data_IF_826956808930
#
_entry.id   IF_826956808930
#
_cell.length_a   1.000
_cell.length_b   1.000
_cell.length_c   1.000
_cell.angle_alpha   90.00
_cell.angle_beta   90.00
_cell.angle_gamma   90.00
#
_symmetry.space_group_name_H-M   'P 1'
#
loop_
_entity.id
_entity.type
_entity.pdbx_description
1 polymer ?
#
# COMPACT_ATOMS: atom_id res chain seq x y z
N UNK A 1 54.03 -15.98 9.56
CA UNK A 1 54.06 -17.45 9.73
C UNK A 1 52.91 -16.97 11.61
N UNK A 2 52.02 -17.86 11.79
CA UNK A 2 51.90 -18.50 13.19
C UNK A 2 50.45 -19.05 12.89
N UNK A 3 50.75 -20.26 12.99
CA UNK A 3 49.61 -21.69 13.10
C UNK A 3 49.78 -21.92 14.82
N UNK A 4 48.20 -21.29 15.15
CA UNK A 4 47.25 -21.61 16.06
C UNK A 4 47.71 -23.01 16.82
N UNK A 5 48.46 -23.82 17.00
CA UNK A 5 48.05 -25.27 17.53
C UNK A 5 47.30 -25.39 19.05
N UNK A 6 45.87 -25.22 18.85
CA UNK A 6 45.11 -25.84 19.54
C UNK A 6 44.99 -27.32 20.06
N UNK A 7 45.89 -27.34 21.12
CA UNK A 7 46.29 -28.39 22.17
C UNK A 7 44.40 -29.11 22.16
N UNK A 8 44.19 -30.51 21.67
CA UNK A 8 42.99 -31.11 21.69
C UNK A 8 42.83 -31.94 23.07
N UNK A 9 42.77 -31.16 24.14
CA UNK A 9 42.76 -32.25 25.60
C UNK A 9 42.21 -33.42 25.29
N UNK A 10 42.99 -33.94 25.87
CA UNK A 10 42.20 -35.61 26.07
C UNK A 10 40.83 -35.60 26.91
N UNK A 11 40.00 -36.06 26.02
CA UNK A 11 38.48 -35.53 26.06
C UNK A 11 38.45 -37.03 26.80
N UNK A 12 38.03 -37.43 27.89
CA UNK A 12 37.11 -38.74 29.00
C UNK A 12 36.46 -39.24 27.61
N UNK A 13 36.82 -40.73 27.42
CA UNK A 13 35.69 -41.42 26.66
C UNK A 13 34.02 -41.36 27.38
N UNK A 14 33.39 -40.95 26.29
CA UNK A 14 32.03 -40.31 26.63
C UNK A 14 31.44 -41.89 27.16
N UNK A 15 30.51 -42.08 28.27
CA UNK A 15 30.15 -43.29 28.66
C UNK A 15 28.97 -43.90 27.60
N UNK A 16 28.66 -44.93 27.43
CA UNK A 16 28.16 -45.88 26.11
C UNK A 16 26.37 -44.93 26.52
N UNK A 17 26.10 -44.75 28.00
CA UNK A 17 24.80 -44.34 28.15
C UNK A 17 24.25 -43.01 27.52
N UNK A 18 25.17 -42.04 27.02
CA UNK A 18 25.33 -41.14 26.97
C UNK A 18 24.60 -41.06 24.79
N UNK A 19 25.12 -42.14 24.24
CA UNK A 19 25.04 -42.56 23.13
C UNK A 19 23.80 -42.71 22.32
N UNK A 20 23.31 -41.44 21.56
CA UNK A 20 21.63 -41.48 21.09
C UNK A 20 22.19 -42.71 19.69
N UNK A 21 20.92 -43.61 20.15
CA UNK A 21 20.47 -44.70 18.84
C UNK A 21 19.91 -43.79 17.78
N UNK A 22 20.11 -43.72 16.55
CA UNK A 22 19.07 -43.50 15.92
C UNK A 22 18.66 -44.53 14.51
N UNK A 23 17.50 -45.27 15.56
CA UNK A 23 16.55 -45.97 14.97
C UNK A 23 15.64 -45.73 14.16
N UNK A 24 15.28 -46.05 13.05
CA UNK A 24 14.94 -45.74 11.94
C UNK A 24 13.36 -46.37 12.23
N UNK A 25 12.12 -45.39 12.34
CA UNK A 25 11.25 -46.41 12.19
C UNK A 25 10.58 -46.47 10.73
N UNK A 26 10.74 -47.62 10.14
CA UNK A 26 10.83 -48.36 8.82
C UNK A 26 9.14 -47.90 8.30
N UNK A 27 8.16 -47.91 8.70
CA UNK A 27 7.07 -46.93 8.15
C UNK A 27 7.32 -45.97 8.03
N UNK A 28 7.80 -45.14 9.12
CA UNK A 28 7.90 -43.52 8.48
C UNK A 28 8.75 -43.01 7.27
N UNK A 29 9.68 -44.07 7.03
CA UNK A 29 10.50 -44.14 6.44
C UNK A 29 9.88 -44.26 4.86
N UNK A 30 9.13 -45.73 5.21
CA UNK A 30 8.56 -46.13 3.36
C UNK A 30 7.65 -44.57 3.38
N UNK A 31 6.61 -44.17 4.21
CA UNK A 31 6.29 -43.10 3.94
C UNK A 31 6.81 -41.71 3.55
N UNK A 32 8.30 -41.33 4.24
CA UNK A 32 8.54 -40.64 3.73
C UNK A 32 8.93 -40.88 2.21
N UNK A 33 9.89 -42.29 1.67
CA UNK A 33 10.38 -42.53 0.50
C UNK A 33 9.34 -42.24 -0.59
N UNK A 34 7.82 -42.98 -0.05
CA UNK A 34 7.28 -42.90 -1.12
C UNK A 34 5.87 -41.79 -1.21
N UNK A 35 6.13 -41.25 -0.35
CA UNK A 35 4.77 -39.61 0.34
C UNK A 35 5.16 -38.63 -0.44
N UNK A 36 5.97 -38.67 -1.69
CA UNK A 36 6.16 -37.17 -2.23
C UNK A 36 4.85 -36.69 -2.78
N UNK A 37 4.25 -37.20 -3.08
CA UNK A 37 2.67 -36.55 -4.18
C UNK A 37 1.97 -36.06 -2.56
N UNK A 38 1.65 -36.66 -1.54
CA UNK A 38 1.36 -36.13 0.22
C UNK A 38 1.83 -34.90 0.35
N UNK A 39 3.48 -35.02 0.28
CA UNK A 39 4.18 -33.74 0.58
C UNK A 39 3.67 -32.47 -0.17
N UNK A 40 3.72 -32.77 -1.64
CA UNK A 40 3.22 -31.98 -2.58
C UNK A 40 1.99 -31.08 -2.56
N UNK A 41 0.93 -31.99 -2.33
CA UNK A 41 -0.60 -31.77 -2.10
C UNK A 41 0.01 -30.79 -0.45
N UNK A 42 0.29 -31.33 0.50
CA UNK A 42 0.12 -30.48 1.70
C UNK A 42 1.05 -29.32 1.61
N UNK A 43 1.76 -29.33 0.99
CA UNK A 43 2.32 -27.59 0.34
C UNK A 43 1.70 -27.03 0.06
N UNK A 44 1.10 -27.75 -1.03
CA UNK A 44 -0.04 -26.44 -2.21
C UNK A 44 -1.30 -26.00 -1.22
N UNK A 45 -1.57 -26.78 -0.06
CA UNK A 45 -2.79 -26.72 0.29
C UNK A 45 -2.58 -25.50 1.82
N UNK A 46 -1.02 -25.76 2.32
CA UNK A 46 -0.28 -25.17 2.80
C UNK A 46 -0.11 -23.26 2.54
N UNK A 47 -0.17 -23.73 1.09
CA UNK A 47 0.38 -22.28 0.49
C UNK A 47 -0.74 -21.50 0.02
N UNK A 48 -1.93 -22.66 -0.41
CA UNK A 48 -3.18 -22.01 -0.56
C UNK A 48 -3.56 -21.12 0.68
N UNK A 49 -3.77 -21.63 1.86
CA UNK A 49 -4.47 -21.60 3.01
C UNK A 49 -3.05 -20.16 4.42
N UNK A 50 -2.50 -20.31 3.98
CA UNK A 50 -1.39 -18.51 4.22
C UNK A 50 -1.41 -17.86 3.40
N UNK A 51 -1.86 -17.79 1.93
CA UNK A 51 -2.63 -16.96 0.81
C UNK A 51 -3.68 -15.94 1.56
N UNK A 52 -4.99 -17.34 1.74
CA UNK A 52 -6.47 -16.87 2.28
C UNK A 52 -6.46 -15.93 3.64
N UNK A 53 -5.07 -16.78 4.63
CA UNK A 53 -4.96 -15.70 5.96
C UNK A 53 -4.43 -14.25 5.99
N UNK A 54 -3.39 -14.39 4.91
CA UNK A 54 -2.98 -12.96 4.49
C UNK A 54 -4.04 -12.41 3.25
N UNK A 55 -5.10 -12.41 3.01
CA UNK A 55 -6.11 -12.05 2.37
C UNK A 55 -7.33 -11.46 3.20
N UNK A 56 -7.53 -12.53 4.01
CA UNK A 56 -8.50 -11.78 4.73
C UNK A 56 -7.91 -11.03 6.04
N UNK A 57 -6.32 -11.26 6.51
CA UNK A 57 -5.90 -9.72 7.31
C UNK A 57 -5.55 -8.42 6.64
N UNK A 58 -5.53 -8.58 5.28
CA UNK A 58 -5.49 -7.44 4.53
C UNK A 58 -7.14 -6.85 3.97
N UNK A 59 -7.98 -7.50 4.26
CA UNK A 59 -9.35 -7.02 4.22
C UNK A 59 -9.89 -6.42 5.98
N UNK A 60 -9.25 -7.26 6.67
CA UNK A 60 -9.46 -6.43 8.27
C UNK A 60 -8.98 -5.20 8.07
N UNK A 61 -7.62 -5.00 7.70
CA UNK A 61 -6.48 -3.98 7.66
C UNK A 61 -7.40 -2.62 6.85
N UNK A 62 -7.27 -3.10 5.74
CA UNK A 62 -8.04 -1.97 4.65
C UNK A 62 -9.42 -1.66 5.42
N UNK A 63 -10.31 -2.23 6.14
CA UNK A 63 -11.65 -2.07 6.78
C UNK A 63 -11.38 -1.33 8.15
N UNK A 64 -10.36 -1.34 8.72
CA UNK A 64 -10.30 -0.67 9.57
C UNK A 64 -9.55 0.37 9.48
N UNK A 65 -8.79 0.72 8.22
CA UNK A 65 -8.11 1.81 7.65
C UNK A 65 -9.03 3.48 7.03
N UNK A 66 -10.07 2.20 6.42
CA UNK A 66 -10.95 3.05 5.89
C UNK A 66 -12.08 3.48 6.56
N UNK A 67 -12.01 2.92 7.76
CA UNK A 67 -13.20 3.89 9.26
C UNK A 67 -12.28 4.75 9.72
N UNK A 68 -10.86 4.53 9.57
CA UNK A 68 -10.13 5.72 10.46
C UNK A 68 -10.03 6.79 9.63
N UNK A 69 -10.16 6.83 7.94
CA UNK A 69 -10.21 7.64 7.19
C UNK A 69 -11.34 8.45 6.99
N UNK A 70 -12.64 7.68 7.45
CA UNK A 70 -13.83 8.13 7.77
C UNK A 70 -13.74 8.93 8.70
N UNK A 71 -13.51 8.55 9.82
CA UNK A 71 -13.64 9.40 11.43
C UNK A 71 -12.86 10.31 11.09
N UNK A 72 -11.87 10.59 10.35
CA UNK A 72 -10.77 11.71 10.02
C UNK A 72 -11.73 12.75 9.22
N UNK A 73 -11.52 12.07 8.61
CA UNK A 73 -13.18 13.40 7.10
C UNK A 73 -13.66 13.71 7.76
N UNK A 74 -14.47 12.93 8.58
CA UNK A 74 -16.15 13.30 8.85
C UNK A 74 -15.98 14.21 10.42
N UNK A 75 -15.28 13.59 11.66
CA UNK A 75 -15.81 13.77 12.58
C UNK A 75 -14.53 15.13 12.81
N UNK A 76 -13.38 15.29 11.88
CA UNK A 76 -12.36 16.60 12.28
C UNK A 76 -13.26 17.74 11.26
N UNK A 77 -14.23 17.32 10.62
CA UNK A 77 -15.48 18.42 10.04
C UNK A 77 -16.81 18.81 10.85
N UNK A 78 -16.78 18.03 11.86
CA UNK A 78 -18.07 18.69 12.25
C UNK A 78 -17.67 19.68 13.70
N UNK A 79 -18.54 20.55 13.51
CA UNK A 79 -18.53 21.73 14.25
C UNK A 79 -18.52 21.35 15.72
N UNK A 80 -17.52 22.14 16.56
CA UNK A 80 -17.68 21.33 17.98
C UNK A 80 -18.85 22.20 18.96
N UNK A 81 -19.70 22.03 19.24
CA UNK A 81 -20.55 22.92 19.92
C UNK A 81 -20.80 24.01 20.88
N UNK A 82 -19.39 23.67 21.20
CA UNK A 82 -18.75 24.83 22.25
C UNK A 82 -18.52 25.90 21.53
N UNK A 83 -17.61 25.47 20.61
CA UNK A 83 -17.59 27.00 19.57
C UNK A 83 -18.62 27.34 19.21
N UNK A 84 -19.07 26.94 18.23
CA UNK A 84 -20.65 27.58 17.89
C UNK A 84 -21.34 28.25 18.58
N UNK A 85 -21.38 28.06 20.21
CA UNK A 85 -22.18 28.98 20.89
C UNK A 85 -21.59 30.15 21.37
N UNK A 86 -20.06 30.50 21.40
CA UNK A 86 -18.83 31.16 21.35
C UNK A 86 -19.11 32.14 20.88
N UNK A 87 -19.19 31.48 18.96
CA UNK A 87 -19.24 32.22 18.34
C UNK A 87 -20.46 33.44 18.06
N UNK A 88 -21.86 32.66 18.63
CA UNK A 88 -22.98 33.24 18.36
C UNK A 88 -23.53 33.74 19.60
N UNK A 89 -22.64 34.51 20.78
CA UNK A 89 -22.61 34.81 21.74
C UNK A 89 -22.37 36.34 21.12
N UNK A 90 -23.51 37.30 21.10
CA UNK A 90 -23.89 38.73 21.01
C UNK A 90 -23.13 39.42 22.03
N UNK A 91 -21.83 40.16 22.79
CA UNK A 91 -21.77 40.60 24.12
C UNK A 91 -22.38 42.34 23.57
N UNK A 92 -22.95 42.41 25.01
CA UNK A 92 -23.53 43.91 25.19
C UNK A 92 -23.18 44.62 26.12
N UNK A 93 -21.83 45.69 25.82
CA UNK A 93 -21.44 46.48 26.78
C UNK A 93 -22.58 47.81 26.88
N UNK A 94 -22.35 48.31 27.71
CA UNK A 94 -23.42 49.65 28.28
C UNK A 94 -23.53 50.85 27.09
N UNK A 95 -22.61 50.54 25.77
CA UNK A 95 -22.89 51.59 25.03
C UNK A 95 -22.63 50.95 23.45
N UNK A 96 -22.07 49.54 24.05
CA UNK A 96 -21.63 49.28 22.14
C UNK A 96 -21.94 47.65 22.22
N UNK A 97 -22.47 47.17 21.14
CA UNK A 97 -22.87 45.42 20.77
C UNK A 97 -21.77 44.76 20.16
N UNK A 98 -21.14 43.95 20.56
CA UNK A 98 -19.80 43.38 19.52
C UNK A 98 -20.43 42.11 19.38
N UNK A 99 -20.30 41.37 18.07
CA UNK A 99 -20.15 40.43 17.33
C UNK A 99 -19.15 39.80 16.74
N UNK A 100 -18.34 39.12 17.34
CA UNK A 100 -17.13 38.21 16.91
C UNK A 100 -17.50 37.31 15.78
N UNK A 101 -17.12 37.46 14.34
CA UNK A 101 -17.81 36.78 13.21
C UNK A 101 -16.53 36.47 12.17
N UNK A 102 -16.08 34.97 11.86
CA UNK A 102 -15.30 35.23 11.32
C UNK A 102 -14.80 35.58 9.63
N UNK A 103 -14.30 36.86 8.99
CA UNK A 103 -14.80 37.13 8.27
C UNK A 103 -13.56 36.19 7.69
N UNK A 104 -13.85 35.90 5.89
CA UNK A 104 -13.34 34.97 4.92
C UNK A 104 -12.62 35.75 4.05
N UNK A 105 -11.26 35.82 3.83
CA UNK A 105 -10.55 36.96 2.80
C UNK A 105 -11.54 36.99 1.58
N UNK A 106 -12.48 36.22 0.91
CA UNK A 106 -13.19 36.16 -0.10
C UNK A 106 -14.50 36.88 0.27
N UNK A 107 -14.83 36.87 1.47
CA UNK A 107 -16.30 38.02 2.16
C UNK A 107 -15.65 39.41 2.36
N UNK A 108 -14.56 39.76 2.74
CA UNK A 108 -14.00 41.00 2.95
C UNK A 108 -13.68 41.84 1.74
N UNK A 109 -13.13 40.99 0.35
CA UNK A 109 -12.92 41.62 -0.88
C UNK A 109 -14.17 41.56 -1.84
N UNK A 110 -15.46 40.75 -1.01
CA UNK A 110 -16.75 41.21 -1.85
C UNK A 110 -17.30 42.32 -1.22
N UNK A 111 -16.81 42.40 -0.33
CA UNK A 111 -17.76 43.82 0.23
C UNK A 111 -16.41 45.03 0.52
N UNK A 112 -15.42 45.14 -0.44
CA UNK A 112 -14.61 45.94 -0.74
C UNK A 112 -14.03 46.57 0.41
N UNK A 113 -14.10 45.95 1.79
CA UNK A 113 -13.52 46.22 3.12
C UNK A 113 -12.07 46.17 3.34
N UNK A 114 -10.93 46.34 1.93
CA UNK A 114 -10.15 45.90 2.13
C UNK A 114 -9.31 47.11 2.42
N UNK A 115 -8.51 46.46 3.57
CA UNK A 115 -7.60 47.72 4.22
C UNK A 115 -6.21 47.66 3.60
N UNK A 116 -6.51 48.56 2.66
CA UNK A 116 -4.96 48.62 1.60
C UNK A 116 -3.67 48.46 2.52
N UNK A 117 -3.12 48.27 1.91
CA UNK A 117 -1.58 47.45 2.11
C UNK A 117 -1.30 48.75 3.08
N UNK A 118 -0.83 48.40 3.92
CA UNK A 118 -0.02 49.20 5.24
C UNK A 118 1.33 49.67 5.06
N UNK A 119 1.46 50.29 3.95
CA UNK A 119 3.05 50.97 3.59
C UNK A 119 3.26 52.07 4.15
N UNK A 120 4.05 51.95 5.12
CA UNK A 120 5.30 53.22 6.10
C UNK A 120 5.71 53.79 5.22
N UNK A 121 5.12 55.01 4.83
CA UNK A 121 6.03 56.20 3.78
C UNK A 121 7.55 56.40 4.36
N UNK A 122 8.40 55.36 3.88
CA UNK A 122 9.75 55.74 3.96
C UNK A 122 10.07 56.22 2.84
N UNK A 123 10.73 57.84 3.48
CA UNK A 123 11.36 59.02 2.12
C UNK A 123 12.47 57.90 1.79
N UNK A 124 12.32 57.49 0.36
CA UNK A 124 13.36 56.81 -0.20
C UNK A 124 15.27 57.64 -0.35
N UNK A 125 16.00 56.07 0.56
CA UNK A 125 17.36 56.66 0.24
C UNK A 125 17.03 54.90 -0.27
N UNK A 126 18.11 54.86 -1.16
CA UNK A 126 18.42 53.48 -2.09
C UNK A 126 19.48 52.88 -1.66
N UNK A 127 19.20 51.52 -1.82
CA UNK A 127 20.58 50.37 -1.92
C UNK A 127 20.30 49.97 -0.43
N UNK A 128 20.29 48.29 -0.47
CA UNK A 128 21.17 47.10 0.25
C UNK A 128 20.19 45.82 -0.04
N UNK A 129 20.91 44.99 -1.14
CA UNK A 129 20.70 43.94 -0.92
C UNK A 129 21.31 42.58 -0.19
N UNK A 130 20.63 41.94 0.70
CA UNK A 130 21.28 40.95 1.16
C UNK A 130 20.51 39.95 1.61
N UNK A 131 21.31 39.18 0.73
CA UNK A 131 20.68 37.34 1.00
C UNK A 131 21.53 36.91 2.21
N UNK A 132 20.59 36.20 3.17
CA UNK A 132 21.50 35.53 3.85
C UNK A 132 20.65 33.94 3.85
N UNK A 133 21.56 32.90 3.37
CA UNK A 133 21.60 31.76 3.17
C UNK A 133 22.06 31.14 4.12
N UNK A 134 22.13 30.23 5.25
CA UNK A 134 22.95 30.25 6.60
C UNK A 134 23.04 28.59 6.34
N UNK A 135 24.34 28.09 5.63
CA UNK A 135 24.91 26.83 5.52
C UNK A 135 25.89 26.78 6.90
N UNK A 136 25.41 26.22 7.51
CA UNK A 136 26.16 25.85 8.90
C UNK A 136 27.63 24.52 8.07
N UNK A 137 28.62 24.56 8.04
CA UNK A 137 30.09 23.91 7.36
C UNK A 137 30.01 22.48 8.30
N UNK A 138 29.27 21.77 7.98
CA UNK A 138 29.62 20.27 8.39
C UNK A 138 31.09 20.03 8.20
N UNK A 139 31.84 19.69 8.19
CA UNK A 139 32.81 18.53 7.34
C UNK A 139 33.03 17.37 6.95
N UNK A 140 32.98 17.31 5.28
CA UNK A 140 32.26 16.18 5.00
C UNK A 140 33.94 15.19 4.67
N UNK A 141 33.76 13.86 5.28
CA UNK A 141 34.66 12.83 5.29
C UNK A 141 34.57 12.32 3.59
N UNK A 142 35.17 12.24 3.25
CA UNK A 142 35.47 11.42 1.54
C UNK A 142 35.02 10.28 1.53
N UNK A 143 33.65 9.87 0.91
CA UNK A 143 33.59 8.09 0.60
C UNK A 143 32.07 8.13 2.02
N UNK A 144 31.27 9.16 2.48
CA UNK A 144 29.84 9.39 3.12
C UNK A 144 28.94 10.19 2.57
N UNK A 145 29.13 10.32 1.38
CA UNK A 145 28.23 11.41 0.96
C UNK A 145 26.84 11.71 1.61
N UNK A 146 25.79 11.60 1.57
CA UNK A 146 24.60 12.06 1.98
C UNK A 146 23.75 12.61 0.42
N UNK A 147 23.68 11.85 -0.21
CA UNK A 147 22.76 12.22 -1.48
C UNK A 147 21.23 12.56 -0.76
N UNK A 148 21.49 13.59 -0.09
CA UNK A 148 19.88 14.20 0.62
C UNK A 148 19.00 14.35 -0.92
N UNK A 149 18.47 12.81 -0.97
CA UNK A 149 17.13 13.38 -2.04
C UNK A 149 15.92 13.75 -1.46
N UNK A 150 15.68 15.30 -1.49
CA UNK A 150 14.76 16.04 -0.77
C UNK A 150 13.50 15.45 -1.41
N UNK A 151 12.61 14.36 -0.54
CA UNK A 151 11.20 14.06 -0.76
C UNK A 151 10.86 15.26 -0.47
N UNK A 152 10.30 16.59 -1.28
CA UNK A 152 9.68 17.48 -0.99
C UNK A 152 7.97 16.73 -0.99
N UNK A 153 7.85 16.64 0.45
CA UNK A 153 6.30 16.89 0.34
C UNK A 153 5.51 17.81 -0.33
N UNK A 154 5.48 17.45 -1.11
CA UNK A 154 4.22 17.52 -2.08
C UNK A 154 2.72 18.03 -1.20
N UNK A 155 2.62 18.90 -0.71
CA UNK A 155 1.35 18.81 -0.14
C UNK A 155 0.06 18.96 -0.91
N UNK A 156 -0.74 17.67 -1.42
CA UNK A 156 -1.78 17.47 -2.19
C UNK A 156 -2.67 18.80 -1.68
N UNK A 157 -3.29 19.45 -3.30
CA UNK A 157 -4.65 20.60 -2.69
C UNK A 157 -5.35 19.71 -2.62
N UNK A 158 -5.85 20.63 -1.56
CA UNK A 158 -7.56 20.77 -0.85
C UNK A 158 -8.69 20.34 -2.02
N UNK A 159 -8.71 19.02 -2.22
CA UNK A 159 -9.90 19.21 -3.39
C UNK A 159 -11.16 19.57 -2.42
N UNK A 160 -11.22 20.60 -3.38
CA UNK A 160 -13.17 20.98 -2.75
C UNK A 160 -14.15 19.75 -3.50
N UNK A 161 -14.75 19.30 -3.10
CA UNK A 161 -16.04 18.99 -3.46
C UNK A 161 -17.37 19.75 -3.37
N UNK A 162 -18.10 19.79 -4.64
CA UNK A 162 -19.29 20.27 -4.92
C UNK A 162 -20.41 19.80 -4.89
N UNK A 163 -20.19 18.09 -4.75
CA UNK A 163 -21.17 17.44 -4.31
C UNK A 163 -21.18 15.86 -3.66
N UNK A 164 -21.82 15.81 -2.66
CA UNK A 164 -21.88 14.07 -1.83
C UNK A 164 -21.43 12.98 -2.81
N UNK A 165 -22.09 12.97 -3.95
CA UNK A 165 -21.79 12.26 -5.29
C UNK A 165 -20.52 11.62 -5.76
N UNK A 166 -19.70 12.67 -5.98
CA UNK A 166 -18.88 12.98 -6.57
C UNK A 166 -17.56 12.28 -5.12
N UNK A 167 -17.72 12.85 -3.87
CA UNK A 167 -17.10 12.68 -2.65
C UNK A 167 -17.07 11.00 -2.50
N UNK A 168 -18.12 10.63 -2.60
CA UNK A 168 -18.52 9.02 -2.24
C UNK A 168 -17.91 8.35 -3.21
N UNK A 169 -17.84 8.55 -4.88
CA UNK A 169 -16.85 8.35 -5.90
C UNK A 169 -15.48 8.16 -5.53
N UNK A 170 -15.06 9.48 -5.02
CA UNK A 170 -13.64 10.09 -4.98
C UNK A 170 -12.74 8.68 -3.47
N UNK A 171 -14.21 8.46 -2.90
CA UNK A 171 -13.58 7.71 -1.65
C UNK A 171 -13.34 6.08 -2.27
N UNK A 172 -14.78 5.76 -2.90
CA UNK A 172 -14.51 4.15 -3.64
C UNK A 172 -13.58 4.38 -4.53
N UNK A 173 -12.63 5.71 -5.36
CA UNK A 173 -11.70 5.04 -6.53
C UNK A 173 -9.83 5.13 -5.18
N UNK A 174 -10.14 5.65 -4.12
CA UNK A 174 -8.77 6.08 -3.37
C UNK A 174 -9.24 4.67 -2.55
N UNK A 175 -10.03 3.47 -2.44
CA UNK A 175 -10.04 2.70 -1.56
C UNK A 175 -9.65 1.26 -2.61
N UNK A 176 -10.27 1.61 -3.61
CA UNK A 176 -10.09 0.41 -4.59
C UNK A 176 -8.36 0.32 -5.23
N UNK A 177 -7.78 2.00 -5.57
CA UNK A 177 -6.71 1.96 -5.50
C UNK A 177 -5.87 1.20 -3.96
N UNK A 178 -6.39 1.49 -3.09
CA UNK A 178 -4.98 0.92 -1.94
C UNK A 178 -5.13 -0.53 -2.34
N UNK A 179 -6.29 -0.77 -1.93
CA UNK A 179 -6.49 -2.11 -2.68
C UNK A 179 -5.93 -2.72 -3.76
N UNK A 180 -5.73 -2.40 -4.84
CA UNK A 180 -5.42 -2.58 -5.90
C UNK A 180 -3.34 -2.72 -5.76
N UNK A 181 -3.36 -1.92 -5.19
CA UNK A 181 -1.76 -1.31 -4.42
C UNK A 181 -1.19 -2.61 -3.68
N UNK A 182 -2.34 -3.38 -3.04
CA UNK A 182 -1.09 -4.02 -1.92
C UNK A 182 -0.60 -5.47 -2.24
N UNK A 183 0.40 -6.17 -2.11
CA UNK A 183 1.02 -6.77 -2.45
C UNK A 183 0.33 -8.55 -2.49
N UNK A 184 -0.50 -8.60 -1.74
CA UNK A 184 -1.79 -9.96 -1.64
C UNK A 184 -2.21 -10.33 -2.70
N UNK A 185 -3.55 -8.86 -2.81
CA UNK A 185 -4.11 -8.83 -3.96
C UNK A 185 -3.38 -8.84 -5.38
N UNK A 186 -2.04 -8.16 -5.62
CA UNK A 186 -1.62 -8.77 -6.99
C UNK A 186 -0.99 -10.05 -6.93
N UNK A 187 -0.49 -10.73 -6.22
CA UNK A 187 -0.20 -12.08 -5.60
C UNK A 187 -1.47 -12.83 -6.25
N UNK A 188 -2.45 -12.37 -6.01
CA UNK A 188 -4.03 -12.97 -5.73
C UNK A 188 -3.79 -13.00 -7.90
N UNK A 189 -4.26 -11.87 -8.08
CA UNK A 189 -4.50 -11.83 -9.66
C UNK A 189 -3.40 -12.19 -10.66
N UNK A 190 -2.05 -12.28 -10.15
CA UNK A 190 -1.18 -13.10 -10.77
C UNK A 190 -1.66 -14.60 -11.05
N UNK A 191 -2.51 -14.65 -10.09
CA UNK A 191 -2.21 -16.22 -9.82
C UNK A 191 -3.70 -16.83 -10.55
N UNK A 192 -4.38 -16.06 -10.68
CA UNK A 192 -5.63 -16.36 -11.25
C UNK A 192 -5.94 -15.73 -13.03
N UNK A 193 -4.86 -14.93 -13.37
CA UNK A 193 -4.18 -14.53 -14.76
C UNK A 193 -3.70 -15.77 -15.45
N UNK A 194 -2.78 -16.56 -14.65
CA UNK A 194 -1.87 -17.57 -15.18
C UNK A 194 -3.28 -18.74 -15.19
N UNK A 195 -4.35 -18.77 -14.24
CA UNK A 195 -5.21 -19.92 -14.43
C UNK A 195 -5.67 -20.04 -15.77
N UNK A 196 -6.45 -18.51 -16.02
CA UNK A 196 -7.10 -18.17 -16.79
C UNK A 196 -6.35 -17.95 -18.19
N UNK A 197 -5.42 -18.03 -18.48
CA UNK A 197 -4.17 -18.46 -19.78
C UNK A 197 -4.33 -19.86 -19.64
N UNK A 198 -4.29 -20.67 -18.71
CA UNK A 198 -4.11 -21.93 -18.85
C UNK A 198 -5.72 -22.68 -19.52
N UNK A 199 -6.77 -22.12 -18.82
CA UNK A 199 -7.84 -22.49 -19.06
C UNK A 199 -7.92 -21.80 -21.26
N UNK A 200 -8.03 -20.79 -21.24
CA UNK A 200 -7.58 -20.48 -22.58
C UNK A 200 -7.29 -21.01 -23.44
N UNK A 201 -6.07 -21.68 -23.27
CA UNK A 201 -4.99 -22.03 -24.44
C UNK A 201 -5.70 -23.73 -24.46
N UNK A 202 -6.38 -24.30 -23.30
CA UNK A 202 -6.89 -25.66 -23.19
C UNK A 202 -8.06 -25.76 -23.83
N UNK A 203 -9.38 -24.29 -23.67
CA UNK A 203 -10.52 -24.43 -24.70
C UNK A 203 -9.81 -24.01 -26.36
N UNK A 204 -9.04 -22.86 -26.60
CA UNK A 204 -8.38 -22.92 -28.09
C UNK A 204 -8.27 -24.50 -28.56
N UNK A 205 -7.46 -25.24 -27.55
CA UNK A 205 -6.45 -26.31 -28.77
C UNK A 205 -7.73 -27.86 -28.53
N UNK A 206 -8.80 -27.12 -27.61
CA UNK A 206 -9.92 -28.55 -27.77
C UNK A 206 -10.69 -27.53 -29.35
N UNK A 207 -10.80 -26.95 -29.34
CA UNK A 207 -11.40 -25.92 -30.58
C UNK A 207 -10.71 -26.50 -31.90
N UNK A 208 -9.63 -26.18 -31.85
CA UNK A 208 -8.64 -26.91 -33.16
C UNK A 208 -8.93 -28.33 -33.06
N UNK A 209 -8.66 -29.41 -31.77
CA UNK A 209 -8.66 -30.40 -32.28
C UNK A 209 -10.19 -30.68 -32.91
N UNK A 210 -11.16 -29.86 -32.37
CA UNK A 210 -12.99 -30.52 -33.13
C UNK A 210 -12.82 -30.02 -34.44
N UNK A 211 -12.15 -29.04 -34.87
CA UNK A 211 -12.26 -28.50 -36.52
C UNK A 211 -11.31 -29.72 -37.21
N UNK A 212 -10.16 -30.05 -36.76
CA UNK A 212 -9.79 -30.92 -37.37
C UNK A 212 -10.18 -31.97 -37.77
N UNK A 213 -11.01 -32.50 -36.72
CA UNK A 213 -11.49 -33.70 -37.14
C UNK A 213 -13.22 -33.66 -38.03
N UNK A 214 -13.60 -32.23 -37.51
CA UNK A 214 -14.74 -32.35 -39.04
C UNK A 214 -13.83 -31.89 -39.83
N UNK A 215 -12.65 -30.97 -40.07
CA UNK A 215 -11.99 -31.80 -41.91
C UNK A 215 -11.75 -32.70 -42.23
N UNK A 216 -11.86 -33.60 -41.06
CA UNK A 216 -10.88 -35.05 -42.01
C UNK A 216 -11.82 -35.64 -41.94
N UNK A 217 -13.25 -35.80 -41.32
CA UNK A 217 -14.87 -36.53 -41.81
C UNK A 217 -15.35 -35.85 -42.94
N UNK A 218 -14.93 -34.19 -43.21
CA UNK A 218 -15.51 -34.06 -44.48
C UNK A 218 -14.54 -34.27 -45.90
N UNK A 219 -13.17 -34.51 -45.89
CA UNK A 219 -12.35 -35.24 -46.82
C UNK A 219 -12.70 -36.90 -47.03
N UNK A 220 -13.12 -37.30 -45.82
CA UNK A 220 -13.47 -38.97 -46.36
C UNK A 220 -14.87 -39.43 -46.67
N UNK A 221 -15.81 -38.81 -46.44
CA UNK A 221 -16.95 -38.10 -47.05
C UNK A 221 -17.23 -38.19 -48.90
N UNK A 222 -16.31 -36.86 -49.11
CA UNK A 222 -15.85 -36.76 -50.10
C UNK A 222 -15.02 -37.91 -51.04
N UNK A 223 -14.14 -38.62 -50.51
CA UNK A 223 -13.61 -39.65 -51.11
C UNK A 223 -14.35 -40.97 -51.44
N UNK A 224 -15.21 -41.39 -50.37
CA UNK A 224 -16.32 -42.30 -50.79
C UNK A 224 -17.68 -42.06 -51.73
N UNK A 225 -17.62 -40.54 -52.28
CA UNK A 225 -18.67 -40.45 -53.41
C UNK A 225 -18.41 -40.72 -54.97
N UNK A 226 -16.68 -40.45 -54.84
CA UNK A 226 -16.20 -40.84 -55.88
C UNK A 226 -16.27 -42.36 -56.64
N UNK A 227 -15.94 -42.98 -55.43
CA UNK A 227 -16.49 -44.36 -56.10
C UNK A 227 -17.69 -44.65 -56.32
#
# INVERSE_FOLDING_TARGET
>A
MALTNVKRGNRKPKSRQIKVNLVFDEVKRREFLTGFRKRKLQRKKQAQEKLEKELKEERKRLKAEAKESYKKLVVSHRDIPELENLLSTEYEEDDVTVKVTELSTNEIAKQNNWIGANQPKYESDDDINESNDSNEQVEEVPGMELTLKSNKIKKEPVKKFESEKQLKKELKKQATKNIKKSKVFQKKNKIEQRKQKKQAIKTKNKKDENKNKFKQRGHNRNKKRVK
#
